data_IF_479626822545
#
_entry.id   IF_479626822545
#
_cell.length_a   1.000
_cell.length_b   1.000
_cell.length_c   1.000
_cell.angle_alpha   90.00
_cell.angle_beta   90.00
_cell.angle_gamma   90.00
#
_symmetry.space_group_name_H-M   'P 1'
#
loop_
_entity.id
_entity.type
_entity.pdbx_description
1 polymer ?
#
# COMPACT_ATOMS: atom_id res chain seq x y z
N UNK A 1 30.23 -7.27 -7.43
CA UNK A 1 30.14 -6.70 -6.42
C UNK A 1 29.46 -5.39 -6.25
N UNK A 2 27.97 -5.74 -5.76
CA UNK A 2 27.58 -4.37 -5.65
C UNK A 2 28.10 -3.90 -4.46
N UNK A 3 28.53 -2.54 -4.05
CA UNK A 3 28.47 -2.00 -2.75
C UNK A 3 27.12 -2.14 -2.06
N UNK A 4 26.93 -2.72 -0.84
CA UNK A 4 25.46 -3.08 -0.75
C UNK A 4 25.09 -1.09 -0.26
N UNK A 5 25.11 0.02 -0.30
CA UNK A 5 24.97 1.35 -0.35
C UNK A 5 24.49 1.32 -1.77
N UNK A 6 24.49 0.98 -2.72
CA UNK A 6 23.91 1.21 -4.12
C UNK A 6 22.19 0.25 -3.75
N UNK A 7 21.93 -0.92 -3.35
CA UNK A 7 20.68 -1.37 -2.80
C UNK A 7 19.99 -0.48 -1.50
N UNK A 8 20.76 0.08 -0.69
CA UNK A 8 20.00 0.71 -0.20
C UNK A 8 19.55 2.38 -0.65
N UNK A 9 20.25 3.10 -1.16
CA UNK A 9 19.88 3.96 -2.19
C UNK A 9 18.28 3.39 -3.48
N UNK A 10 18.61 2.87 -3.80
CA UNK A 10 17.88 2.07 -4.87
C UNK A 10 16.45 1.52 -4.04
N UNK A 11 16.17 0.86 -2.67
CA UNK A 11 15.74 0.53 -2.45
C UNK A 11 14.67 1.69 -1.47
N UNK A 12 15.49 3.30 -1.12
CA UNK A 12 14.92 4.29 -0.55
C UNK A 12 14.73 4.84 -1.69
N UNK A 13 14.67 4.73 -3.16
CA UNK A 13 14.48 5.70 -4.12
C UNK A 13 12.80 5.02 -4.69
N UNK A 14 13.05 3.45 -4.51
CA UNK A 14 11.32 2.65 -4.80
C UNK A 14 10.68 3.11 -3.27
N UNK A 15 10.92 2.98 -2.50
CA UNK A 15 10.01 3.37 -1.40
C UNK A 15 9.52 5.25 -1.23
N UNK A 16 10.10 5.38 -2.00
CA UNK A 16 9.95 7.41 -2.10
C UNK A 16 8.72 7.31 -3.22
N UNK A 17 9.14 6.41 -4.28
CA UNK A 17 7.73 6.55 -5.40
C UNK A 17 7.04 5.51 -5.03
N UNK A 18 6.89 4.34 -4.04
CA UNK A 18 5.19 4.25 -3.50
C UNK A 18 4.76 4.72 -2.41
N UNK A 19 6.00 6.02 -1.95
CA UNK A 19 5.35 7.08 -0.67
C UNK A 19 4.53 7.82 -1.68
N UNK A 20 4.52 8.24 -2.46
CA UNK A 20 3.85 9.16 -3.90
C UNK A 20 3.15 8.43 -4.14
N UNK A 21 3.01 7.21 -4.70
CA UNK A 21 2.07 6.44 -4.74
C UNK A 21 0.68 6.76 -3.40
N UNK A 22 1.39 6.24 -2.85
CA UNK A 22 0.65 6.31 -1.75
C UNK A 22 -0.46 7.57 -1.23
N UNK A 23 0.53 8.53 -1.37
CA UNK A 23 -0.18 9.80 -1.29
C UNK A 23 -1.49 10.08 -2.47
N UNK A 24 -1.04 9.54 -3.40
CA UNK A 24 -1.91 9.81 -4.74
C UNK A 24 -3.39 9.15 -4.36
N UNK A 25 -2.96 8.26 -3.75
CA UNK A 25 -3.93 6.90 -3.47
C UNK A 25 -4.92 7.50 -2.17
N UNK A 26 -4.35 7.95 -1.68
CA UNK A 26 -5.17 8.63 -0.58
C UNK A 26 -5.97 10.00 -1.04
N UNK A 27 -5.53 10.41 -1.27
CA UNK A 27 -6.13 12.01 -2.12
C UNK A 27 -7.43 11.59 -2.98
N UNK A 28 -7.15 10.41 -4.12
CA UNK A 28 -8.37 9.55 -4.52
C UNK A 28 -8.91 8.92 -3.73
N UNK A 29 -8.80 8.22 -2.54
CA UNK A 29 -9.60 7.85 -1.74
C UNK A 29 -10.98 8.97 -1.05
N UNK A 30 -10.01 10.44 -0.64
CA UNK A 30 -10.78 11.86 -0.52
C UNK A 30 -11.71 12.05 -1.43
N UNK A 31 -11.46 12.15 -2.93
CA UNK A 31 -11.94 12.17 -4.41
C UNK A 31 -13.02 11.47 -4.26
N UNK A 32 -13.25 10.27 -4.30
CA UNK A 32 -14.28 9.19 -4.54
C UNK A 32 -15.21 8.97 -3.36
N UNK A 33 -14.29 9.19 -2.04
CA UNK A 33 -15.77 9.63 -0.69
C UNK A 33 -16.18 10.74 -1.31
N UNK A 34 -15.65 12.04 -1.57
CA UNK A 34 -16.70 13.29 -1.78
C UNK A 34 -17.34 13.37 -3.03
N UNK A 35 -16.86 12.40 -3.72
CA UNK A 35 -17.89 12.01 -5.21
C UNK A 35 -18.65 11.82 -5.27
N UNK A 36 -18.49 10.41 -4.69
CA UNK A 36 -19.91 9.37 -3.98
C UNK A 36 -20.71 10.08 -3.30
N UNK A 37 -20.35 11.23 -2.60
CA UNK A 37 -21.22 11.59 -1.50
C UNK A 37 -22.13 12.55 -2.33
N UNK A 38 -21.55 13.54 -3.28
CA UNK A 38 -22.26 14.40 -3.87
C UNK A 38 -23.14 14.40 -4.66
N UNK A 39 -22.64 12.62 -5.47
CA UNK A 39 -22.90 11.99 -7.26
C UNK A 39 -23.65 10.87 -7.15
N UNK A 40 -23.53 10.17 -5.63
CA UNK A 40 -24.12 8.76 -5.91
C UNK A 40 -23.53 7.48 -6.14
N UNK A 41 -22.78 7.87 -7.60
CA UNK A 41 -21.77 7.35 -8.34
C UNK A 41 -20.60 7.23 -8.80
N UNK A 42 -19.70 6.26 -8.97
CA UNK A 42 -18.32 6.55 -9.38
C UNK A 42 -18.25 6.08 -10.64
N UNK A 43 -18.16 7.05 -11.77
CA UNK A 43 -17.37 6.58 -12.92
C UNK A 43 -16.91 5.57 -13.36
N UNK A 44 -16.69 4.99 -14.32
CA UNK A 44 -16.23 3.60 -14.40
C UNK A 44 -15.02 4.14 -15.01
N UNK A 45 -14.44 5.03 -15.50
CA UNK A 45 -13.16 5.50 -16.51
C UNK A 45 -12.60 5.77 -15.02
N UNK A 46 -12.89 6.42 -13.90
CA UNK A 46 -12.16 6.74 -12.47
C UNK A 46 -11.79 5.33 -11.91
N UNK A 47 -12.69 3.92 -11.75
CA UNK A 47 -12.65 2.65 -11.56
C UNK A 47 -10.91 1.87 -12.17
N UNK A 48 -11.68 2.38 -13.46
CA UNK A 48 -10.03 1.75 -14.28
C UNK A 48 -9.18 2.30 -14.17
N UNK A 49 -8.71 3.90 -13.94
CA UNK A 49 -7.74 4.96 -13.61
C UNK A 49 -6.96 4.09 -12.29
N UNK A 50 -7.75 3.72 -11.25
CA UNK A 50 -7.41 3.24 -9.89
C UNK A 50 -7.25 1.89 -9.70
N UNK A 51 -8.17 1.15 -10.70
CA UNK A 51 -7.64 -0.43 -10.77
C UNK A 51 -6.04 -0.10 -11.51
N UNK A 52 -5.87 0.51 -12.68
CA UNK A 52 -4.29 0.84 -13.27
C UNK A 52 -3.20 1.09 -12.09
N UNK A 53 -3.61 1.89 -11.12
CA UNK A 53 -2.93 2.24 -10.68
C UNK A 53 -1.80 1.38 -9.55
N UNK A 54 -3.15 0.56 -9.19
CA UNK A 54 -3.38 -0.58 -8.24
C UNK A 54 -2.25 -1.87 -8.75
N UNK A 55 -2.34 -1.89 -10.31
CA UNK A 55 -1.41 -2.97 -10.93
C UNK A 55 -0.29 -2.21 -10.85
N UNK A 56 -0.26 -0.69 -11.02
CA UNK A 56 1.20 -0.42 -11.19
C UNK A 56 2.02 -0.16 -9.50
N UNK A 57 1.48 -0.31 -8.42
CA UNK A 57 1.85 -0.44 -7.24
C UNK A 57 2.63 -1.70 -7.09
N UNK A 58 1.29 -2.60 -6.89
CA UNK A 58 1.86 -3.91 -7.23
C UNK A 58 3.07 -4.34 -7.88
N UNK A 59 3.24 -4.02 -9.43
CA UNK A 59 4.20 -4.03 -10.09
C UNK A 59 5.56 -3.23 -9.75
N UNK A 60 5.56 -2.19 -8.80
CA UNK A 60 6.84 -1.17 -8.11
C UNK A 60 7.07 -2.03 -7.35
N UNK A 61 6.19 -3.10 -6.11
CA UNK A 61 6.85 -3.51 -5.14
C UNK A 61 6.94 -4.69 -5.41
N UNK A 62 6.71 -5.36 -6.73
CA UNK A 62 7.36 -6.85 -6.94
C UNK A 62 8.96 -6.69 -7.76
N UNK A 63 8.62 -5.38 -8.69
CA UNK A 63 10.13 -5.39 -9.23
C UNK A 63 10.89 -5.07 -7.64
N UNK A 64 10.85 -4.22 -6.74
CA UNK A 64 11.43 -4.03 -5.58
C UNK A 64 12.35 -5.60 -5.25
N UNK A 65 11.01 -6.13 -4.54
CA UNK A 65 11.51 -7.61 -3.97
C UNK A 65 12.14 -8.53 -5.02
N UNK A 66 12.03 -8.65 -6.54
CA UNK A 66 12.72 -9.03 -7.86
C UNK A 66 14.12 -8.68 -7.32
N UNK A 67 14.34 -7.43 -7.86
CA UNK A 67 15.74 -6.58 -7.37
C UNK A 67 16.62 -7.27 -6.37
N UNK A 68 15.80 -6.45 -5.29
CA UNK A 68 16.63 -6.80 -3.75
C UNK A 68 16.64 -7.88 -3.15
N UNK A 69 16.14 -9.23 -3.63
CA UNK A 69 15.89 -10.44 -3.03
C UNK A 69 17.63 -10.84 -2.41
N UNK A 70 18.24 -10.65 -3.85
CA UNK A 70 19.24 -11.66 -3.61
C UNK A 70 20.70 -10.83 -3.05
N UNK A 71 20.47 -9.42 -3.11
CA UNK A 71 21.30 -8.53 -2.96
C UNK A 71 20.81 -7.54 -1.79
N UNK A 72 19.96 -7.37 -1.23
CA UNK A 72 19.28 -7.06 0.32
C UNK A 72 18.56 -7.38 0.94
N UNK A 73 18.08 -8.77 0.79
CA UNK A 73 17.15 -9.30 1.66
C UNK A 73 15.94 -8.67 2.58
N UNK A 74 16.73 -7.63 3.55
CA UNK A 74 16.03 -6.96 4.38
C UNK A 74 15.00 -5.73 3.62
N UNK A 75 15.51 -5.21 2.93
CA UNK A 75 14.63 -4.11 1.81
C UNK A 75 13.73 -5.01 1.02
N UNK A 76 14.25 -6.07 0.61
CA UNK A 76 13.00 -6.74 0.01
C UNK A 76 11.96 -7.30 0.53
N UNK A 77 12.34 -7.55 2.14
CA UNK A 77 11.40 -8.23 3.08
C UNK A 77 10.08 -7.27 3.30
N UNK A 78 10.82 -5.47 3.21
CA UNK A 78 10.32 -3.96 3.19
C UNK A 78 9.04 -3.90 3.16
N UNK A 79 9.75 -4.80 1.18
CA UNK A 79 8.34 -4.63 0.48
C UNK A 79 7.44 -5.41 0.23
N UNK A 80 7.96 -6.63 0.32
CA UNK A 80 6.97 -7.64 0.93
C UNK A 80 5.75 -7.38 2.00
N UNK A 81 6.50 -7.15 3.80
CA UNK A 81 5.89 -6.73 4.72
C UNK A 81 5.00 -5.81 4.58
N UNK A 82 5.22 -4.43 4.00
CA UNK A 82 4.23 -3.06 4.07
C UNK A 82 3.77 -2.78 2.76
N UNK A 83 4.12 -3.24 1.97
CA UNK A 83 3.31 -3.32 0.11
C UNK A 83 2.59 -4.60 -0.36
N UNK A 84 3.54 -5.57 -0.80
CA UNK A 84 3.15 -6.71 -1.41
C UNK A 84 1.55 -7.43 -0.12
N UNK A 85 2.34 -7.63 0.88
CA UNK A 85 1.49 -8.39 1.15
C UNK A 85 0.27 -8.04 2.08
N UNK A 86 0.07 -6.72 2.58
CA UNK A 86 -1.07 -6.12 3.01
C UNK A 86 -1.85 -5.58 1.59
N UNK A 87 -1.09 -5.41 0.12
CA UNK A 87 -1.93 -5.41 -0.67
C UNK A 87 -3.13 -6.52 -1.13
N UNK A 88 -2.65 -7.73 -0.98
CA UNK A 88 -2.94 -8.98 -1.39
C UNK A 88 -3.74 -9.81 -0.63
N UNK A 89 -3.54 -9.18 1.02
CA UNK A 89 -4.46 -9.91 2.30
C UNK A 89 -5.25 -8.83 2.08
N UNK A 90 -6.04 -7.85 1.59
CA UNK A 90 -6.98 -7.05 1.19
C UNK A 90 -7.45 -7.19 0.45
N UNK A 91 -7.25 -7.18 -0.85
CA UNK A 91 -7.53 -7.26 -2.33
C UNK A 91 -7.86 -8.77 -1.96
N UNK A 92 -7.55 -9.56 -1.30
CA UNK A 92 -7.96 -11.59 -1.33
C UNK A 92 -9.23 -11.30 0.09
N UNK A 93 -9.20 -10.57 0.88
CA UNK A 93 -10.53 -10.19 1.69
C UNK A 93 -11.09 -9.78 1.14
N UNK A 94 -10.86 -8.43 0.47
CA UNK A 94 -12.58 -7.66 0.15
C UNK A 94 -12.86 -8.76 -1.32
N UNK A 95 -12.39 -9.70 -2.11
CA UNK A 95 -12.89 -10.14 -3.30
C UNK A 95 -13.78 -11.36 -2.43
N UNK A 96 -13.34 -11.89 -1.35
CA UNK A 96 -14.12 -12.53 -0.56
C UNK A 96 -15.27 -12.94 0.05
N UNK A 97 -15.37 -11.54 0.62
CA UNK A 97 -16.83 -10.96 0.86
C UNK A 97 -17.39 -10.57 0.66
N UNK A 98 -17.20 -9.74 -0.78
CA UNK A 98 -18.09 -8.76 -1.42
C UNK A 98 -18.10 -9.50 -3.16
N UNK A 99 -19.70 -9.94 -3.55
CA UNK A 99 -19.49 -10.06 -5.03
C UNK A 99 -19.29 -9.20 -5.92
N UNK A 100 -18.80 -8.16 -5.95
CA UNK A 100 -18.27 -7.10 -6.56
C UNK A 100 -17.56 -7.24 -8.07
N UNK A 101 -16.88 -6.37 -9.11
CA UNK A 101 -16.06 -6.80 -10.11
C UNK A 101 -14.81 -7.07 -9.62
N UNK A 102 -14.00 -7.35 -10.32
CA UNK A 102 -12.49 -7.36 -10.24
C UNK A 102 -11.73 -6.19 -10.41
N UNK A 103 -12.10 -5.72 -11.08
CA UNK A 103 -12.04 -3.82 -11.21
C UNK A 103 -12.02 -3.00 -10.03
N UNK A 104 -13.92 -3.06 -9.40
CA UNK A 104 -13.80 -2.33 -8.27
C UNK A 104 -13.00 -2.94 -6.90
N UNK A 105 -12.81 -4.18 -6.93
CA UNK A 105 -11.68 -5.19 -5.68
C UNK A 105 -10.98 -4.12 -5.53
N UNK A 106 -9.96 -4.18 -6.82
CA UNK A 106 -8.88 -3.61 -6.83
C UNK A 106 -8.54 -2.18 -7.20
N UNK A 107 -9.62 -1.62 -7.45
CA UNK A 107 -9.37 0.25 -7.18
C UNK A 107 -9.62 0.70 -6.09
N UNK A 108 -10.72 -0.25 -5.29
CA UNK A 108 -10.76 -0.12 -4.16
C UNK A 108 -9.84 -0.48 -2.70
N UNK A 109 -9.12 -1.50 -3.20
CA UNK A 109 -8.13 -1.59 -2.36
C UNK A 109 -6.60 -0.73 -2.36
N UNK A 110 -6.83 0.12 -3.91
CA UNK A 110 -5.85 0.96 -4.14
C UNK A 110 -5.86 1.57 -3.19
N UNK A 111 -7.30 2.59 -3.58
CA UNK A 111 -7.54 3.73 -2.57
C UNK A 111 -7.05 3.50 -1.07
N UNK A 112 -7.82 2.50 -0.47
CA UNK A 112 -7.39 1.93 0.73
C UNK A 112 -6.34 1.54 1.42
N UNK A 113 -5.25 1.64 0.68
CA UNK A 113 -4.07 0.83 1.18
C UNK A 113 -3.08 1.89 1.33
N UNK A 114 -3.55 3.33 0.71
CA UNK A 114 -2.91 4.18 1.07
C UNK A 114 -2.22 5.34 2.35
N UNK A 115 -3.15 5.66 2.75
CA UNK A 115 -2.93 5.79 3.94
C UNK A 115 -2.31 4.64 4.80
N UNK A 116 -3.17 3.66 5.36
CA UNK A 116 -2.35 2.59 5.97
C UNK A 116 -0.69 2.81 5.64
N UNK A 117 -0.65 2.32 4.25
CA UNK A 117 0.86 2.05 3.76
C UNK A 117 1.57 3.44 4.81
N UNK A 118 1.14 4.71 4.67
CA UNK A 118 2.49 5.78 4.79
C UNK A 118 2.07 5.42 6.41
N UNK A 119 1.27 5.29 7.14
CA UNK A 119 1.52 5.69 8.42
C UNK A 119 2.90 3.97 8.97
N UNK A 120 2.18 3.14 8.27
CA UNK A 120 3.33 1.95 8.38
C UNK A 120 4.65 2.41 8.10
N UNK A 121 4.62 3.09 7.05
CA UNK A 121 6.10 3.88 6.58
C UNK A 121 6.56 4.50 7.74
N UNK A 122 6.23 5.58 8.34
CA UNK A 122 6.38 6.26 9.32
C UNK A 122 6.57 5.87 10.70
N UNK A 123 5.81 4.78 11.03
CA UNK A 123 6.17 3.62 12.23
C UNK A 123 7.38 3.35 11.80
N UNK A 124 7.64 2.37 10.78
CA UNK A 124 8.98 1.76 10.58
C UNK A 124 10.15 2.17 10.92
N UNK A 125 10.18 3.06 9.77
CA UNK A 125 11.27 4.36 10.21
C UNK A 125 11.09 5.06 11.64
N UNK A 126 10.49 5.21 12.63
CA UNK A 126 10.16 5.61 13.65
C UNK A 126 10.99 4.51 14.96
N UNK A 127 10.34 3.57 14.49
CA UNK A 127 10.71 2.84 15.19
C UNK A 127 12.61 2.53 15.05
N UNK A 128 12.94 2.27 13.84
CA UNK A 128 14.40 2.55 13.66
C UNK A 128 14.90 3.27 13.98
N UNK A 129 14.66 4.17 13.68
CA UNK A 129 15.56 5.14 14.73
C UNK A 129 15.56 5.99 16.04
N UNK A 130 14.54 5.43 16.51
CA UNK A 130 14.37 5.01 18.10
C UNK A 130 15.16 3.79 18.70
N UNK A 131 15.24 2.70 17.90
CA UNK A 131 16.05 1.64 17.99
C UNK A 131 17.71 2.59 18.05
N UNK A 132 18.11 3.08 16.98
CA UNK A 132 19.35 3.37 16.92
C UNK A 132 19.81 4.39 17.52
N UNK A 133 18.92 5.04 18.41
CA UNK A 133 19.37 6.19 19.34
C UNK A 133 19.01 5.40 20.83
N UNK A 134 18.54 3.87 21.14
CA UNK A 134 18.68 3.73 22.25
C UNK A 134 19.75 2.90 22.80
N UNK A 135 20.31 1.81 21.56
CA UNK A 135 21.11 1.20 21.55
C UNK A 135 22.62 1.56 20.57
N UNK A 136 22.73 3.21 20.55
CA UNK A 136 24.03 3.63 20.17
C UNK A 136 25.22 3.26 21.04
N UNK A 137 24.79 2.93 22.28
CA UNK A 137 25.71 2.29 23.39
C UNK A 137 25.90 1.04 23.91
N UNK A 138 25.70 0.18 22.92
CA UNK A 138 26.03 -1.66 22.84
C UNK A 138 26.07 -2.33 22.17
N UNK A 139 27.31 -3.12 21.84
CA UNK A 139 27.13 -3.76 20.40
C UNK A 139 26.30 -5.04 20.46
N UNK A 140 25.09 -4.92 19.70
CA UNK A 140 24.31 -6.05 19.69
C UNK A 140 23.36 -6.35 17.98
N UNK A 141 24.60 -5.92 17.19
CA UNK A 141 23.79 -6.10 15.74
C UNK A 141 23.07 -7.16 15.60
N UNK A 142 22.94 -8.13 15.91
CA UNK A 142 21.91 -9.15 16.07
C UNK A 142 20.41 -8.61 16.60
N UNK A 143 20.44 -8.09 17.86
CA UNK A 143 19.22 -7.30 18.15
C UNK A 143 18.50 -6.25 17.54
N UNK A 144 19.16 -5.75 17.07
CA UNK A 144 18.49 -4.14 16.00
C UNK A 144 18.16 -5.10 14.79
N UNK A 145 18.86 -5.68 14.38
CA UNK A 145 18.26 -7.42 13.00
C UNK A 145 16.58 -7.63 13.72
N UNK A 146 16.63 -8.26 14.78
CA UNK A 146 15.06 -8.87 14.84
C UNK A 146 13.95 -7.31 14.94
N UNK A 147 15.05 -6.76 15.84
CA UNK A 147 13.60 -5.33 15.79
C UNK A 147 13.07 -4.84 14.30
N UNK A 148 14.27 -4.54 13.33
CA UNK A 148 14.02 -3.91 12.37
C UNK A 148 12.65 -5.43 11.38
N UNK A 149 13.03 -6.25 11.43
CA UNK A 149 12.24 -7.30 10.84
C UNK A 149 10.95 -7.69 11.55
N UNK A 150 10.84 -7.29 12.81
CA UNK A 150 9.98 -7.34 13.87
C UNK A 150 8.82 -6.04 14.16
N UNK A 151 9.06 -5.08 13.71
CA UNK A 151 8.64 -3.43 13.05
C UNK A 151 8.03 -3.18 11.75
N UNK A 152 8.60 -4.15 10.89
CA UNK A 152 7.91 -4.25 9.74
C UNK A 152 6.91 -5.35 9.20
N UNK A 153 6.92 -6.53 10.02
CA UNK A 153 6.07 -7.52 10.23
C UNK A 153 4.90 -6.60 11.03
N UNK A 154 4.58 -6.27 11.83
CA UNK A 154 4.01 -5.27 12.76
C UNK A 154 3.24 -4.03 12.01
N UNK A 155 4.42 -3.49 11.26
CA UNK A 155 3.47 -2.56 10.99
C UNK A 155 3.35 -2.89 9.00
N UNK A 156 3.34 -4.26 8.57
CA UNK A 156 2.68 -4.72 7.69
C UNK A 156 1.20 -5.46 7.96
N UNK A 157 1.19 -6.10 8.96
CA UNK A 157 -0.15 -6.15 9.78
C UNK A 157 -1.33 -4.59 9.68
N UNK A 158 -0.60 -4.02 10.43
CA UNK A 158 -1.23 -2.84 10.57
C UNK A 158 -1.61 -2.14 9.24
N UNK A 159 -0.73 -1.99 8.51
CA UNK A 159 -1.04 -1.45 7.01
C UNK A 159 -2.52 -2.60 6.43
N UNK A 160 -2.06 -3.46 6.57
CA UNK A 160 -3.08 -4.39 5.64
C UNK A 160 -4.56 -4.81 6.80
N UNK A 161 -4.36 -4.41 8.22
CA UNK A 161 -6.01 -4.32 8.72
C UNK A 161 -6.60 -3.03 8.31
N UNK A 162 -5.98 -2.19 8.18
CA UNK A 162 -6.56 -0.30 8.22
C UNK A 162 -6.48 -0.52 6.50
N UNK A 163 -6.25 -0.95 5.54
CA UNK A 163 -6.78 -1.04 4.23
C UNK A 163 -7.72 -2.14 4.42
N UNK A 164 -7.94 -3.22 4.86
CA UNK A 164 -9.42 -3.48 5.07
C UNK A 164 -10.43 -2.98 5.23
N UNK A 165 -9.97 -2.35 6.26
CA UNK A 165 -11.27 -1.46 7.02
C UNK A 165 -11.74 -0.28 6.01
N UNK A 166 -10.98 0.42 6.01
CA UNK A 166 -10.99 1.45 4.93
C UNK A 166 -11.42 0.47 3.09
N UNK A 167 -11.37 -0.57 2.99
CA UNK A 167 -11.58 -1.00 1.89
C UNK A 167 -13.31 -1.46 1.99
N UNK A 168 -13.41 -1.72 2.81
CA UNK A 168 -14.75 -2.62 3.15
C UNK A 168 -15.90 -1.12 3.18
N UNK A 169 -15.31 0.07 3.57
CA UNK A 169 -15.86 1.24 3.25
C UNK A 169 -16.05 1.82 2.13
N UNK A 170 -15.26 1.89 1.31
CA UNK A 170 -15.14 2.48 0.01
C UNK A 170 -15.94 1.53 -1.45
N UNK A 171 -15.38 0.34 -1.08
CA UNK A 171 -15.95 -0.83 -2.24
C UNK A 171 -17.46 -0.70 -2.33
N UNK A 172 -18.35 -0.35 -1.33
CA UNK A 172 -19.72 -0.23 -2.02
C UNK A 172 -19.98 1.56 -3.00
N UNK A 173 -18.83 2.02 -2.47
CA UNK A 173 -19.34 3.53 -3.27
C UNK A 173 -18.54 3.13 -4.35
N UNK A 174 -17.04 2.25 -4.90
CA UNK A 174 -16.93 2.37 -6.15
C UNK A 174 -17.32 1.00 -6.77
N UNK A 175 -18.02 0.36 -6.10
CA UNK A 175 -18.98 -0.81 -7.05
C UNK A 175 -20.21 -0.23 -7.64
N UNK A 176 -20.75 0.28 -7.09
CA UNK A 176 -21.99 1.07 -7.41
C UNK A 176 -22.17 1.31 -9.17
N UNK A 177 -22.59 0.74 -9.76
CA UNK A 177 -22.82 1.09 -11.38
C UNK A 177 -23.45 2.50 -11.56
N UNK A 178 -22.67 3.38 -12.84
CA UNK A 178 -23.74 4.14 -12.89
C UNK A 178 -24.98 3.67 -14.19
N UNK A 179 -26.13 3.91 -13.74
CA UNK A 179 -27.01 3.57 -14.37
C UNK A 179 -27.35 4.15 -15.95
N UNK A 180 -28.24 3.95 -16.71
CA UNK A 180 -28.28 4.17 -18.15
C UNK A 180 -29.28 5.45 -18.21
N UNK A 181 -29.89 5.91 -17.39
CA UNK A 181 -30.45 7.13 -16.90
C UNK A 181 -29.26 8.43 -16.49
N UNK A 182 -28.13 8.34 -16.12
CA UNK A 182 -27.34 8.35 -15.59
C UNK A 182 -26.22 9.24 -16.93
N UNK A 183 -26.48 8.50 -17.88
CA UNK A 183 -25.91 9.11 -19.27
C UNK A 183 -26.49 10.42 -19.97
N UNK A 184 -27.86 10.21 -19.82
CA UNK A 184 -28.83 10.87 -20.46
C UNK A 184 -28.68 12.57 -19.88
N UNK A 185 -27.98 13.02 -18.80
CA UNK A 185 -28.30 14.29 -18.15
C UNK A 185 -26.57 14.85 -18.55
N UNK A 186 -25.83 14.23 -19.24
CA UNK A 186 -24.41 14.66 -20.03
C UNK A 186 -24.50 14.46 -21.44
#
# INVERSE_FOLDING_TARGET
MSNGLGAGVFALTLLAVLAVLAGLSSVAALAVTGWHRRRGVVPNAVRYLLAALGVGIVGVGGFGVLVLVDEAFRAAWLFVALDLAPFLVAGGYLRQRQDTSMTACIAATTVAWGGPFLVGVAVAVGVLAGAQSAFALAPVESRELRVAEFAFTVGGVAVAAGTVALGDRLLPAIGTTPTAADRRDR
#
